data_IF_504018517792
#
_entry.id   IF_504018517792
#
_cell.length_a   1.000
_cell.length_b   1.000
_cell.length_c   1.000
_cell.angle_alpha   90.00
_cell.angle_beta   90.00
_cell.angle_gamma   90.00
#
_symmetry.space_group_name_H-M   'P 1'
#
loop_
_entity.id
_entity.type
_entity.pdbx_description
1 polymer ?
#
# COMPACT_ATOMS: atom_id res chain seq x y z
N UNK A 1 21.78 -9.68 4.30
CA UNK A 1 21.44 -10.69 5.66
C UNK A 1 19.49 -11.09 5.03
N UNK A 2 19.07 -10.78 3.67
CA UNK A 2 17.86 -11.36 3.32
C UNK A 2 18.20 -12.75 3.13
N UNK A 3 18.59 -12.96 2.21
CA UNK A 3 18.72 -14.74 2.07
C UNK A 3 18.93 -15.84 2.87
N UNK A 4 19.12 -15.30 4.14
CA UNK A 4 18.86 -16.04 5.59
C UNK A 4 17.80 -16.37 5.92
N UNK A 5 17.00 -15.46 5.62
CA UNK A 5 15.26 -15.65 5.41
C UNK A 5 14.25 -16.08 5.19
N UNK A 6 14.61 -17.75 4.06
CA UNK A 6 13.63 -18.44 3.00
C UNK A 6 13.44 -17.57 2.22
N UNK A 7 14.10 -16.24 2.08
CA UNK A 7 13.58 -15.21 0.65
C UNK A 7 13.21 -16.01 -0.71
N UNK A 8 11.94 -16.41 -1.02
CA UNK A 8 12.12 -17.31 -2.10
C UNK A 8 11.96 -16.60 -3.45
N UNK A 9 11.46 -15.11 -3.40
CA UNK A 9 10.74 -14.17 -4.92
C UNK A 9 11.32 -12.72 -4.30
N UNK A 10 12.12 -12.05 -5.14
CA UNK A 10 12.63 -10.81 -5.24
C UNK A 10 11.94 -9.87 -6.37
N UNK A 11 11.52 -8.65 -6.09
CA UNK A 11 11.43 -8.07 -7.32
C UNK A 11 12.83 -6.96 -7.38
N UNK A 12 12.89 -6.63 -9.00
CA UNK A 12 13.87 -6.01 -9.81
C UNK A 12 13.37 -4.71 -10.59
N UNK A 13 13.91 -4.12 -10.65
CA UNK A 13 13.57 -2.68 -12.05
C UNK A 13 14.90 -2.26 -12.68
N UNK A 14 16.02 -2.58 -12.01
CA UNK A 14 17.03 -2.14 -12.81
C UNK A 14 18.40 -2.76 -12.54
N UNK A 15 19.60 -3.07 -13.49
CA UNK A 15 20.91 -3.88 -13.90
C UNK A 15 21.34 -3.68 -12.58
N UNK A 16 21.46 -2.79 -11.43
CA UNK A 16 22.10 -2.44 -10.12
C UNK A 16 21.66 -3.39 -9.43
N UNK A 17 20.50 -4.01 -9.25
CA UNK A 17 19.70 -4.60 -8.59
C UNK A 17 20.27 -6.03 -8.14
N UNK A 18 19.43 -6.87 -9.69
CA UNK A 18 20.25 -7.88 -10.15
C UNK A 18 21.71 -7.97 -9.66
N UNK A 19 22.63 -7.05 -9.33
CA UNK A 19 24.03 -7.55 -9.68
C UNK A 19 24.04 -7.33 -7.91
N UNK A 20 23.44 -6.66 -7.23
CA UNK A 20 23.59 -6.77 -5.69
C UNK A 20 22.54 -8.24 -5.07
N UNK A 21 21.48 -8.65 -5.41
CA UNK A 21 20.95 -10.24 -5.65
C UNK A 21 22.43 -10.68 -5.90
N UNK A 22 22.75 -10.97 -6.91
CA UNK A 22 24.02 -12.43 -7.50
C UNK A 22 24.88 -12.12 -6.53
N UNK A 23 25.42 -10.96 -6.14
CA UNK A 23 26.45 -10.85 -5.17
C UNK A 23 26.47 -11.53 -3.97
N UNK A 24 24.76 -10.96 -3.22
CA UNK A 24 24.15 -11.59 -1.80
C UNK A 24 24.10 -13.19 -1.89
N UNK A 25 23.68 -13.68 -2.84
CA UNK A 25 23.66 -15.17 -3.33
C UNK A 25 25.11 -15.81 -3.66
N UNK A 26 25.76 -15.39 -3.78
CA UNK A 26 27.21 -16.50 -4.17
C UNK A 26 27.86 -16.26 -2.98
N UNK A 27 27.92 -15.28 -2.18
CA UNK A 27 28.09 -15.02 -0.30
C UNK A 27 27.69 -16.29 0.33
N UNK A 28 26.31 -16.34 -0.08
CA UNK A 28 25.23 -17.25 0.62
C UNK A 28 25.56 -18.13 0.23
N UNK A 29 26.00 -18.88 -0.77
CA UNK A 29 25.85 -19.77 -1.40
C UNK A 29 27.37 -20.68 -1.11
N UNK A 30 28.52 -19.41 -0.84
CA UNK A 30 30.09 -19.95 -0.20
C UNK A 30 29.89 -19.96 1.51
N UNK A 31 29.49 -19.64 1.88
CA UNK A 31 28.93 -19.64 3.92
C UNK A 31 27.62 -20.96 3.98
N UNK A 32 27.22 -21.19 2.99
CA UNK A 32 26.55 -22.30 2.96
C UNK A 32 27.62 -24.04 3.01
N UNK A 33 28.42 -23.53 1.68
CA UNK A 33 29.19 -24.66 1.73
C UNK A 33 30.32 -24.84 3.00
N UNK A 34 30.86 -23.59 3.39
CA UNK A 34 31.53 -23.71 4.44
C UNK A 34 30.95 -24.60 6.06
N UNK A 35 29.49 -23.85 5.84
CA UNK A 35 28.98 -24.61 7.17
C UNK A 35 28.37 -26.59 6.82
N UNK A 36 28.50 -26.45 5.94
CA UNK A 36 28.51 -27.83 5.29
C UNK A 36 29.61 -29.42 5.38
N UNK A 37 30.57 -28.38 4.55
CA UNK A 37 31.75 -29.04 5.44
C UNK A 37 32.16 -29.08 6.19
N UNK A 38 32.25 -28.03 7.51
CA UNK A 38 32.39 -28.12 8.84
C UNK A 38 31.65 -29.27 9.15
N UNK A 39 30.24 -29.73 9.45
CA UNK A 39 29.60 -30.65 9.36
C UNK A 39 29.44 -31.75 8.95
N UNK A 40 30.33 -32.06 8.21
CA UNK A 40 30.84 -33.46 7.56
C UNK A 40 31.89 -34.56 7.96
N UNK A 41 32.59 -33.45 9.62
CA UNK A 41 33.95 -34.57 9.89
C UNK A 41 33.05 -35.35 10.61
N UNK A 42 31.80 -35.38 10.81
CA UNK A 42 30.98 -36.56 11.62
C UNK A 42 30.14 -37.94 11.20
N UNK A 43 30.04 -37.57 9.71
CA UNK A 43 28.73 -38.61 8.87
C UNK A 43 29.56 -38.52 7.72
N UNK A 44 28.89 -39.90 6.78
CA UNK A 44 29.66 -40.36 5.63
C UNK A 44 28.89 -39.01 4.82
N UNK A 45 29.74 -38.75 3.38
CA UNK A 45 29.76 -38.55 2.21
C UNK A 45 28.25 -38.52 1.53
N UNK A 46 27.87 -37.34 2.13
CA UNK A 46 26.56 -36.66 0.91
C UNK A 46 26.92 -35.35 0.03
N UNK A 47 25.83 -35.39 -0.94
CA UNK A 47 26.07 -34.81 -1.99
C UNK A 47 25.84 -33.32 -1.44
N UNK A 48 26.72 -32.09 -1.26
CA UNK A 48 26.20 -30.92 -0.82
C UNK A 48 24.94 -30.36 -1.77
N UNK A 49 23.82 -30.27 -1.54
CA UNK A 49 22.69 -29.93 -2.27
C UNK A 49 22.45 -27.96 -2.19
N UNK A 50 23.13 -27.64 -3.01
CA UNK A 50 23.33 -26.23 -3.36
C UNK A 50 21.90 -25.88 -3.24
N UNK A 51 21.99 -24.40 -2.25
CA UNK A 51 20.71 -23.49 -2.33
C UNK A 51 20.15 -22.86 -3.45
N UNK A 52 18.77 -22.89 -3.72
CA UNK A 52 18.37 -22.38 -5.35
C UNK A 52 18.61 -21.03 -5.49
N UNK A 53 18.56 -20.59 -6.37
CA UNK A 53 19.12 -18.79 -6.61
C UNK A 53 17.34 -18.66 -6.34
N UNK A 54 17.50 -16.55 -5.74
CA UNK A 54 16.23 -16.19 -6.13
C UNK A 54 15.38 -16.32 -6.86
N UNK A 55 14.48 -16.28 -6.87
CA UNK A 55 13.33 -15.79 -8.03
C UNK A 55 13.04 -14.35 -8.19
N UNK A 56 12.99 -13.84 -9.24
CA UNK A 56 13.04 -12.56 -9.66
C UNK A 56 11.63 -12.15 -10.22
N UNK A 57 11.02 -10.90 -9.78
CA UNK A 57 9.80 -10.72 -10.65
C UNK A 57 10.12 -9.22 -11.00
N UNK A 58 9.81 -9.05 -12.17
CA UNK A 58 10.60 -7.43 -13.04
C UNK A 58 9.35 -6.77 -12.19
N UNK A 59 9.63 -5.62 -11.81
CA UNK A 59 8.68 -4.47 -11.42
C UNK A 59 8.18 -3.35 -12.68
N UNK A 60 7.58 -3.14 -12.85
CA UNK A 60 7.35 -2.35 -14.79
C UNK A 60 7.06 -0.82 -13.91
N UNK A 61 7.58 0.29 -14.56
CA UNK A 61 6.99 1.47 -14.86
C UNK A 61 5.67 1.83 -15.40
N UNK A 62 4.58 1.87 -14.63
CA UNK A 62 3.30 2.38 -14.77
C UNK A 62 2.46 3.33 -14.98
N UNK A 63 1.49 4.15 -15.28
CA UNK A 63 1.02 5.45 -14.73
C UNK A 63 0.43 5.22 -13.50
N UNK A 64 0.93 6.33 -12.56
CA UNK A 64 0.12 6.48 -11.56
C UNK A 64 0.35 7.80 -11.18
N UNK A 65 -0.15 8.91 -11.92
CA UNK A 65 0.02 10.23 -11.85
C UNK A 65 -1.66 10.44 -11.31
N UNK A 66 -2.57 9.16 -10.96
CA UNK A 66 -3.83 9.70 -10.52
C UNK A 66 -4.09 9.10 -9.41
N UNK A 67 -2.66 9.19 -8.82
CA UNK A 67 -2.45 8.67 -6.85
C UNK A 67 -1.83 9.83 -6.00
N UNK A 68 -2.29 10.12 -5.16
CA UNK A 68 -1.88 10.32 -3.86
C UNK A 68 -0.28 10.61 -4.01
N UNK A 69 -0.05 9.26 -3.85
CA UNK A 69 1.60 9.53 -4.04
C UNK A 69 1.87 8.52 -5.08
N UNK A 70 2.95 8.84 -6.20
CA UNK A 70 3.53 8.65 -7.50
C UNK A 70 4.70 8.17 -6.94
N UNK A 71 4.93 6.65 -7.31
CA UNK A 71 6.07 6.18 -7.12
C UNK A 71 6.86 5.74 -8.32
N UNK A 72 6.79 5.83 -9.74
CA UNK A 72 7.19 5.90 -10.32
C UNK A 72 8.51 6.68 -11.42
N UNK A 73 9.01 7.52 -10.63
CA UNK A 73 9.86 8.53 -10.60
C UNK A 73 10.98 7.47 -9.86
N UNK A 74 10.67 6.86 -8.94
CA UNK A 74 11.55 6.36 -8.52
C UNK A 74 12.24 4.66 -8.33
N UNK A 75 10.96 3.97 -8.61
CA UNK A 75 11.19 3.11 -9.02
C UNK A 75 10.15 2.50 -10.74
N UNK A 76 10.43 0.68 -11.30
CA UNK A 76 9.73 0.58 -12.21
C UNK A 76 10.96 0.67 -13.24
N UNK A 77 10.79 -0.55 -13.92
CA UNK A 77 11.62 -0.98 -14.87
C UNK A 77 10.95 -0.11 -16.49
N UNK A 78 11.23 0.88 -17.12
CA UNK A 78 10.96 1.48 -18.78
C UNK A 78 10.42 0.02 -19.41
N UNK A 79 9.25 -0.13 -20.26
CA UNK A 79 8.89 -1.76 -20.95
C UNK A 79 10.07 -1.82 -22.32
N UNK A 80 10.92 -0.29 -22.51
CA UNK A 80 11.49 -0.70 -23.33
C UNK A 80 12.82 -0.93 -22.89
N UNK A 81 13.19 -1.14 -21.41
CA UNK A 81 14.05 -2.20 -21.26
C UNK A 81 14.14 -3.32 -20.50
N UNK A 82 12.70 -3.80 -20.73
CA UNK A 82 12.43 -5.35 -20.51
C UNK A 82 13.24 -6.06 -20.58
N UNK A 83 13.39 -6.16 -22.01
CA UNK A 83 14.38 -7.46 -22.98
C UNK A 83 16.32 -7.13 -22.02
N UNK A 84 16.93 -6.19 -21.96
CA UNK A 84 17.94 -6.17 -21.76
C UNK A 84 18.29 -6.34 -20.01
N UNK A 85 17.28 -6.22 -19.54
CA UNK A 85 17.22 -6.34 -17.84
C UNK A 85 17.42 -7.82 -17.64
N UNK A 86 16.46 -8.76 -18.90
CA UNK A 86 15.79 -9.99 -18.47
C UNK A 86 16.96 -10.61 -18.87
N UNK A 87 17.64 -10.35 -20.04
CA UNK A 87 19.19 -10.63 -20.52
C UNK A 87 20.21 -10.66 -19.79
N UNK A 88 20.37 -9.60 -18.53
CA UNK A 88 21.16 -9.75 -17.71
C UNK A 88 20.94 -10.59 -16.51
N UNK A 89 19.35 -10.89 -16.53
CA UNK A 89 18.99 -11.51 -14.98
C UNK A 89 19.65 -13.15 -15.46
N UNK A 90 19.41 -13.76 -17.03
CA UNK A 90 20.13 -14.63 -17.99
C UNK A 90 21.34 -14.76 -17.38
N UNK A 91 22.10 -14.13 -17.94
CA UNK A 91 23.90 -13.63 -17.65
C UNK A 91 24.23 -14.24 -16.07
N UNK A 92 23.43 -13.15 -15.18
CA UNK A 92 23.62 -13.84 -13.75
C UNK A 92 23.14 -14.60 -12.95
N UNK A 93 22.19 -15.86 -13.99
CA UNK A 93 21.96 -17.17 -13.70
C UNK A 93 20.74 -17.05 -12.16
N UNK A 94 19.58 -15.58 -12.67
CA UNK A 94 18.54 -15.49 -11.72
C UNK A 94 17.41 -15.66 -12.55
N UNK A 95 16.56 -16.85 -11.68
CA UNK A 95 15.14 -16.86 -12.83
C UNK A 95 14.37 -15.76 -13.08
N UNK A 96 13.90 -14.97 -13.89
CA UNK A 96 12.67 -14.14 -14.01
C UNK A 96 11.35 -15.26 -13.41
N UNK A 97 10.96 -15.02 -12.70
CA UNK A 97 9.32 -15.75 -12.83
C UNK A 97 8.03 -14.69 -12.93
N UNK A 98 8.08 -13.69 -12.69
CA UNK A 98 6.70 -12.91 -13.22
C UNK A 98 7.13 -11.45 -13.19
N UNK A 99 5.95 -10.54 -12.98
CA UNK A 99 5.99 -9.00 -13.44
C UNK A 99 4.97 -8.70 -12.01
N UNK A 100 5.66 -7.51 -11.61
CA UNK A 100 5.37 -6.48 -10.33
C UNK A 100 4.55 -5.16 -11.00
N UNK A 101 3.20 -4.50 -10.71
CA UNK A 101 3.55 -2.86 -11.18
C UNK A 101 2.79 -2.54 -10.04
N UNK A 102 2.55 -1.47 -9.39
CA UNK A 102 1.94 -0.20 -8.27
C UNK A 102 1.43 0.77 -9.32
N UNK A 103 0.58 1.25 -8.48
CA UNK A 103 -0.38 2.53 -9.54
C UNK A 103 -0.27 3.63 -8.43
N UNK A 104 1.12 3.80 -7.63
CA UNK A 104 1.10 4.64 -6.46
C UNK A 104 -0.03 4.50 -5.62
N UNK A 105 0.34 5.10 -4.35
CA UNK A 105 -0.78 4.72 -2.61
C UNK A 105 -1.79 6.29 -3.09
N UNK A 106 -2.93 5.40 -3.15
CA UNK A 106 -4.43 5.97 -3.02
C UNK A 106 -4.95 6.33 -4.30
N UNK A 107 -4.50 5.86 -5.35
CA UNK A 107 -5.09 5.89 -6.60
C UNK A 107 -6.30 6.02 -6.58
N UNK A 108 -7.21 6.59 -7.33
CA UNK A 108 -8.28 6.66 -7.70
C UNK A 108 -9.17 6.69 -8.72
N UNK A 109 -8.05 5.78 -9.94
CA UNK A 109 -8.55 5.52 -10.92
C UNK A 109 -8.21 4.33 -11.61
N UNK A 110 -9.33 3.32 -11.46
CA UNK A 110 -9.85 1.97 -12.47
C UNK A 110 -8.96 1.92 -13.90
N UNK A 111 -9.25 2.98 -14.79
CA UNK A 111 -8.42 3.05 -16.04
C UNK A 111 -6.82 2.91 -15.35
N UNK A 112 -6.18 3.41 -14.76
CA UNK A 112 -4.96 3.24 -13.80
C UNK A 112 -4.43 1.83 -14.25
N UNK A 113 -5.30 1.01 -13.44
CA UNK A 113 -4.80 -0.57 -12.93
C UNK A 113 -5.10 -1.21 -14.57
N UNK A 114 -6.15 -0.83 -15.21
CA UNK A 114 -6.14 -1.20 -16.71
C UNK A 114 -5.39 -1.32 -17.71
N UNK A 115 -4.90 -0.56 -17.91
CA UNK A 115 -3.37 -0.08 -18.36
C UNK A 115 -2.33 -0.87 -17.56
N UNK A 116 -1.94 -0.66 -16.23
CA UNK A 116 -0.52 -1.21 -15.77
C UNK A 116 -0.83 -2.98 -16.16
N UNK A 117 -2.06 -3.45 -15.79
CA UNK A 117 -2.50 -4.80 -16.79
C UNK A 117 -1.83 -5.15 -17.72
N UNK A 118 -2.47 -4.36 -18.50
CA UNK A 118 -2.33 -4.81 -20.04
C UNK A 118 -0.93 -4.60 -20.46
N UNK A 119 0.04 -3.58 -19.93
CA UNK A 119 1.60 -3.02 -19.92
C UNK A 119 2.30 -5.13 -19.05
N UNK A 120 1.59 -5.46 -17.99
CA UNK A 120 2.36 -6.49 -17.65
C UNK A 120 2.17 -7.98 -18.57
N UNK A 121 0.97 -8.05 -19.14
CA UNK A 121 0.71 -9.08 -19.67
C UNK A 121 1.73 -8.89 -21.14
N UNK A 122 1.72 -7.67 -21.71
CA UNK A 122 2.67 -7.34 -22.84
C UNK A 122 4.33 -7.84 -22.33
N UNK A 123 4.78 -7.24 -21.16
CA UNK A 123 6.00 -7.78 -20.74
C UNK A 123 6.08 -9.37 -20.26
N UNK A 124 5.20 -9.81 -19.67
CA UNK A 124 4.71 -11.33 -19.42
C UNK A 124 5.11 -12.16 -21.14
N UNK A 125 4.54 -11.46 -22.00
CA UNK A 125 4.78 -12.01 -23.11
C UNK A 125 6.21 -11.83 -23.85
N UNK A 126 6.86 -10.86 -23.75
CA UNK A 126 7.97 -10.98 -24.09
C UNK A 126 9.05 -11.32 -23.49
N UNK A 127 8.90 -11.38 -22.26
CA UNK A 127 9.77 -12.02 -21.09
C UNK A 127 10.00 -13.73 -21.49
N UNK A 128 8.31 -14.30 -21.83
CA UNK A 128 8.47 -15.45 -22.56
C UNK A 128 8.87 -16.42 -23.91
N UNK A 129 9.15 -15.12 -24.55
CA UNK A 129 9.35 -15.42 -25.97
C UNK A 129 11.10 -14.80 -25.59
N UNK A 130 11.90 -14.25 -24.51
CA UNK A 130 13.09 -14.15 -24.85
C UNK A 130 13.46 -15.76 -23.92
N UNK A 131 12.52 -15.99 -23.26
CA UNK A 131 13.06 -17.29 -22.45
C UNK A 131 13.32 -18.69 -23.63
N UNK A 132 12.10 -18.55 -24.42
CA UNK A 132 11.88 -19.60 -25.49
C UNK A 132 12.91 -19.46 -26.41
N UNK A 133 13.63 -18.39 -26.67
CA UNK A 133 15.10 -17.84 -27.51
C UNK A 133 16.13 -18.38 -26.78
N UNK A 134 16.19 -18.19 -25.51
CA UNK A 134 17.34 -18.52 -25.75
C UNK A 134 17.54 -20.33 -24.65
N UNK A 135 16.60 -20.35 -24.46
CA UNK A 135 16.30 -22.35 -24.71
C UNK A 135 16.55 -22.88 -25.71
N UNK A 136 15.63 -22.35 -27.03
CA UNK A 136 16.56 -22.91 -28.38
C UNK A 136 17.85 -22.57 -29.32
N UNK A 137 18.58 -21.10 -28.79
CA UNK A 137 20.37 -21.37 -28.80
C UNK A 137 20.99 -22.14 -27.97
N UNK A 138 20.54 -22.37 -26.34
CA UNK A 138 21.20 -23.42 -25.95
C UNK A 138 21.07 -25.17 -26.52
N UNK A 139 19.92 -25.15 -26.85
CA UNK A 139 19.69 -26.38 -27.27
C UNK A 139 20.65 -27.29 -28.72
N UNK A 140 20.60 -25.45 -29.78
CA UNK A 140 21.31 -25.54 -31.30
C UNK A 140 22.72 -25.87 -30.28
N UNK A 141 23.25 -24.88 -29.56
CA UNK A 141 24.76 -25.20 -28.93
C UNK A 141 25.08 -26.40 -28.70
N UNK A 142 24.69 -27.09 -27.81
CA UNK A 142 24.57 -28.58 -27.40
C UNK A 142 24.45 -29.37 -28.54
N UNK A 143 24.05 -29.71 -29.47
CA UNK A 143 23.93 -30.02 -31.17
C UNK A 143 25.08 -29.63 -31.92
N UNK A 144 25.54 -28.74 -31.79
CA UNK A 144 26.71 -28.42 -32.56
C UNK A 144 28.34 -29.06 -31.74
N UNK A 145 27.80 -29.40 -30.75
CA UNK A 145 29.42 -30.22 -29.75
C UNK A 145 29.20 -31.60 -29.88
N UNK A 146 28.21 -32.39 -30.01
CA UNK A 146 27.60 -33.35 -30.42
C UNK A 146 28.47 -34.51 -31.53
N UNK A 147 29.27 -34.03 -31.81
CA UNK A 147 30.31 -34.73 -32.64
C UNK A 147 31.62 -35.75 -32.26
N UNK A 148 31.54 -35.35 -30.90
CA UNK A 148 32.65 -36.39 -30.11
C UNK A 148 32.04 -36.74 -28.79
N UNK A 149 31.97 -38.29 -28.46
CA UNK A 149 31.59 -38.77 -27.13
C UNK A 149 30.18 -39.36 -26.81
N UNK A 150 29.70 -40.14 -26.98
CA UNK A 150 28.58 -40.97 -26.10
C UNK A 150 28.75 -40.97 -24.99
N UNK A 151 28.60 -40.25 -23.77
CA UNK A 151 28.46 -40.26 -22.26
C UNK A 151 27.17 -39.73 -22.21
N UNK A 152 26.06 -40.68 -22.14
CA UNK A 152 24.95 -40.13 -21.49
C UNK A 152 24.60 -40.38 -20.02
N UNK A 153 25.50 -39.62 -19.60
CA UNK A 153 25.30 -39.52 -17.84
C UNK A 153 23.77 -38.13 -17.28
N UNK A 154 23.44 -39.40 -16.41
CA UNK A 154 21.99 -38.25 -16.33
C UNK A 154 22.58 -37.46 -15.19
N UNK A 155 22.19 -36.25 -16.14
CA UNK A 155 21.99 -34.96 -14.72
C UNK A 155 20.67 -34.09 -15.37
N UNK A 156 19.80 -34.39 -14.68
CA UNK A 156 18.30 -34.06 -14.34
C UNK A 156 17.74 -33.11 -15.27
N UNK A 157 16.67 -33.85 -16.01
CA UNK A 157 15.69 -32.85 -16.28
C UNK A 157 14.70 -32.64 -15.58
N UNK A 158 15.23 -31.82 -14.32
CA UNK A 158 14.00 -31.42 -13.42
C UNK A 158 13.99 -29.62 -13.38
N UNK A 159 13.08 -29.34 -14.22
CA UNK A 159 12.66 -27.80 -14.51
C UNK A 159 13.83 -26.59 -14.33
N UNK A 160 14.42 -26.55 -14.96
CA UNK A 160 15.25 -25.66 -15.56
C UNK A 160 14.53 -24.04 -15.24
N UNK A 161 14.48 -23.43 -14.28
CA UNK A 161 13.28 -22.66 -13.53
C UNK A 161 13.59 -21.12 -14.43
N UNK A 162 14.81 -21.02 -15.29
CA UNK A 162 15.19 -19.67 -15.93
C UNK A 162 14.56 -19.82 -17.16
N UNK A 163 14.00 -21.32 -17.67
CA UNK A 163 13.42 -20.91 -18.92
C UNK A 163 11.63 -21.17 -18.72
N UNK A 164 11.26 -21.59 -17.34
CA UNK A 164 9.73 -22.07 -17.23
C UNK A 164 9.12 -20.69 -17.42
N UNK A 165 8.07 -20.56 -17.99
CA UNK A 165 7.30 -19.40 -18.16
C UNK A 165 7.13 -18.62 -16.80
N UNK A 166 6.99 -17.23 -16.96
CA UNK A 166 6.26 -16.61 -16.29
C UNK A 166 4.64 -17.09 -15.51
N UNK A 167 5.00 -17.32 -14.45
CA UNK A 167 3.62 -17.70 -13.28
C UNK A 167 3.22 -17.04 -12.13
N UNK A 168 4.00 -15.76 -12.52
CA UNK A 168 3.45 -14.82 -11.08
C UNK A 168 2.92 -13.26 -11.72
N UNK A 169 1.93 -12.95 -11.27
CA UNK A 169 1.31 -11.87 -11.45
C UNK A 169 1.21 -10.96 -10.10
N UNK A 170 1.99 -9.85 -9.87
CA UNK A 170 1.99 -9.07 -8.97
C UNK A 170 0.82 -7.64 -8.91
N UNK A 171 0.05 -7.47 -8.71
CA UNK A 171 -0.65 -6.26 -9.02
C UNK A 171 -0.34 -4.93 -8.43
N UNK A 172 -0.09 -5.45 -7.13
CA UNK A 172 0.89 -4.36 -6.36
C UNK A 172 -0.38 -3.88 -5.48
N UNK A 173 -0.02 -2.69 -4.97
CA UNK A 173 -0.99 -1.76 -3.97
C UNK A 173 -1.64 -0.69 -4.48
N UNK A 174 -2.39 0.26 -3.55
CA UNK A 174 -2.78 1.43 -4.08
C UNK A 174 -3.96 1.40 -3.71
N UNK A 175 -4.72 0.62 -3.35
CA UNK A 175 -5.97 1.31 -3.06
C UNK A 175 -6.14 2.14 -2.05
N UNK A 176 -7.09 2.68 -2.33
CA UNK A 176 -7.66 3.92 -1.34
C UNK A 176 -8.33 3.16 0.30
N UNK A 177 -7.34 4.26 1.22
CA UNK A 177 -8.48 3.16 2.65
C UNK A 177 -9.45 3.45 2.86
N UNK A 178 -10.35 5.28 2.43
CA UNK A 178 -11.33 5.14 2.98
C UNK A 178 -12.48 4.62 2.60
N UNK A 179 -12.29 3.69 1.36
CA UNK A 179 -13.36 3.09 1.09
C UNK A 179 -12.85 1.09 0.91
N UNK A 180 -11.58 1.11 2.52
CA UNK A 180 -11.19 0.23 2.83
C UNK A 180 -11.96 -1.10 4.13
N UNK A 181 -11.41 -1.69 4.46
CA UNK A 181 -12.00 -2.60 5.47
C UNK A 181 -12.44 -1.80 6.67
N UNK A 182 -13.88 -1.23 7.09
CA UNK A 182 -13.82 -0.29 7.95
C UNK A 182 -13.94 1.03 8.31
N UNK A 183 -13.98 1.39 6.94
CA UNK A 183 -13.91 2.46 6.13
C UNK A 183 -15.51 3.82 6.67
N UNK A 184 -16.51 3.45 7.88
CA UNK A 184 -17.54 3.70 7.82
C UNK A 184 -17.36 4.90 8.72
N UNK A 185 -17.67 6.44 8.61
CA UNK A 185 -17.68 7.42 9.46
C UNK A 185 -18.82 7.40 10.13
N UNK A 186 -19.69 6.55 9.70
CA UNK A 186 -20.75 6.86 10.97
C UNK A 186 -20.66 5.77 11.86
N UNK A 187 -19.30 5.40 12.18
CA UNK A 187 -19.19 4.59 13.04
C UNK A 187 -19.10 6.01 14.27
N UNK A 188 -18.75 6.87 14.34
CA UNK A 188 -18.41 7.76 15.30
C UNK A 188 -19.91 8.49 15.20
N UNK A 189 -20.60 8.65 13.92
CA UNK A 189 -21.52 9.79 13.95
C UNK A 189 -23.23 8.23 14.15
N UNK A 190 -23.70 8.45 15.31
CA UNK A 190 -24.66 7.68 15.49
C UNK A 190 -25.61 7.86 14.46
N UNK A 191 -25.50 7.31 13.45
CA UNK A 191 -27.05 6.77 12.64
C UNK A 191 -27.35 7.95 11.59
N UNK A 192 -26.70 9.36 11.88
CA UNK A 192 -27.37 10.87 11.48
C UNK A 192 -26.14 10.97 10.31
N UNK A 193 -26.61 11.28 9.04
CA UNK A 193 -26.22 12.11 7.93
C UNK A 193 -25.48 13.16 8.03
N UNK A 194 -23.99 13.51 7.59
CA UNK A 194 -22.82 13.73 8.07
C UNK A 194 -22.85 14.83 6.62
N UNK A 195 -23.35 14.60 5.45
CA UNK A 195 -23.41 15.36 3.96
C UNK A 195 -23.60 16.49 4.02
N UNK A 196 -23.80 17.31 4.60
CA UNK A 196 -23.90 18.69 4.30
C UNK A 196 -22.81 19.55 4.85
N UNK A 197 -21.72 18.74 5.23
CA UNK A 197 -20.74 19.54 5.85
C UNK A 197 -19.43 19.83 5.08
N UNK A 198 -19.49 19.04 4.20
CA UNK A 198 -18.33 18.96 3.25
C UNK A 198 -18.42 19.91 1.97
N UNK A 199 -19.79 20.50 1.91
CA UNK A 199 -20.20 20.90 0.22
C UNK A 199 -20.11 22.40 0.28
N UNK A 200 -19.89 23.20 1.43
CA UNK A 200 -19.41 24.20 1.50
C UNK A 200 -17.64 24.97 1.85
N UNK A 201 -16.89 24.10 1.51
CA UNK A 201 -15.69 24.33 1.34
C UNK A 201 -14.91 24.59 0.30
N UNK A 202 -15.92 25.25 -0.75
CA UNK A 202 -15.64 25.48 -2.22
C UNK A 202 -15.05 27.34 -2.38
N UNK A 203 -14.16 27.96 -2.09
CA UNK A 203 -13.89 29.05 -3.03
C UNK A 203 -12.26 29.66 -2.41
N UNK A 204 -11.55 28.90 -3.12
CA UNK A 204 -10.22 28.90 -3.45
C UNK A 204 -9.26 27.79 -3.72
N UNK A 205 -9.13 26.44 -4.12
CA UNK A 205 -8.28 25.80 -4.94
C UNK A 205 -8.69 25.50 -5.98
N UNK A 206 -8.25 26.04 -7.00
CA UNK A 206 -8.96 25.53 -8.90
C UNK A 206 -8.32 24.11 -8.91
N UNK A 207 -9.66 23.47 -9.10
CA UNK A 207 -9.33 22.27 -9.90
C UNK A 207 -10.81 22.10 -10.23
N UNK A 208 -11.11 21.53 -11.43
CA UNK A 208 -12.61 21.99 -11.79
C UNK A 208 -13.44 20.50 -10.91
N UNK A 209 -13.88 20.67 -10.69
CA UNK A 209 -15.23 19.58 -10.12
C UNK A 209 -16.60 20.13 -10.55
N UNK A 210 -17.14 18.95 -11.28
CA UNK A 210 -18.76 19.27 -12.15
C UNK A 210 -19.26 19.34 -10.59
N UNK A 211 -20.51 19.94 -10.77
CA UNK A 211 -21.78 19.96 -10.34
C UNK A 211 -22.89 18.53 -11.07
N UNK A 212 -22.82 17.80 -9.81
CA UNK A 212 -23.83 16.75 -10.22
C UNK A 212 -24.36 16.13 -8.84
N UNK A 213 -25.44 17.21 -8.77
CA UNK A 213 -26.95 16.98 -7.62
C UNK A 213 -27.57 16.33 -8.77
N UNK A 214 -27.39 14.25 -8.08
CA UNK A 214 -28.26 13.70 -8.27
C UNK A 214 -27.74 12.35 -6.95
N UNK A 215 -28.76 11.89 -6.34
CA UNK A 215 -28.40 11.01 -4.52
C UNK A 215 -28.61 9.96 -5.38
N UNK A 216 -27.20 9.45 -5.67
CA UNK A 216 -27.10 8.18 -6.24
C UNK A 216 -25.58 7.85 -4.76
N UNK A 217 -26.18 6.41 -4.26
CA UNK A 217 -24.54 5.72 -3.69
C UNK A 217 -23.46 5.70 -4.03
N UNK A 218 -22.86 7.13 -3.87
CA UNK A 218 -21.08 6.81 -4.67
C UNK A 218 -20.44 5.77 -4.47
N UNK A 219 -20.26 4.94 -5.50
CA UNK A 219 -19.87 3.70 -5.47
C UNK A 219 -18.53 3.36 -4.87
N UNK A 220 -17.76 2.91 -4.06
CA UNK A 220 -16.31 2.63 -3.32
C UNK A 220 -15.71 2.61 -4.86
N UNK A 221 -14.57 3.73 -4.29
CA UNK A 221 -13.36 3.56 -5.37
C UNK A 221 -12.57 1.69 -5.54
N UNK A 222 -12.91 0.98 -4.41
CA UNK A 222 -11.90 0.04 -4.65
C UNK A 222 -12.87 -1.03 -5.32
N UNK A 223 -14.38 -0.85 -5.56
CA UNK A 223 -15.20 -1.50 -6.19
C UNK A 223 -15.19 -0.97 -7.35
N UNK A 224 -14.89 0.09 -7.65
CA UNK A 224 -14.79 1.18 -9.48
C UNK A 224 -13.46 -0.18 -9.69
N UNK A 225 -12.63 -0.25 -9.24
CA UNK A 225 -11.08 -1.12 -9.51
C UNK A 225 -11.23 -2.31 -9.62
N UNK A 226 -11.85 -2.83 -8.88
CA UNK A 226 -12.20 -4.39 -8.92
C UNK A 226 -13.06 -4.52 -10.18
N UNK A 227 -14.34 -3.55 -10.63
CA UNK A 227 -14.75 -4.06 -11.67
C UNK A 227 -14.18 -3.70 -12.84
N UNK A 228 -13.29 -2.92 -13.63
CA UNK A 228 -12.26 -2.98 -14.21
C UNK A 228 -11.13 -4.02 -14.13
N UNK A 229 -10.73 -4.26 -13.01
CA UNK A 229 -9.50 -4.73 -12.91
C UNK A 229 -10.33 -6.74 -13.12
N UNK A 230 -10.98 -7.11 -12.49
CA UNK A 230 -11.35 -8.68 -12.25
C UNK A 230 -11.74 -9.18 -13.58
N UNK A 231 -12.27 -8.56 -15.11
CA UNK A 231 -12.92 -8.90 -16.17
C UNK A 231 -11.53 -8.81 -17.15
N UNK A 232 -10.96 -7.98 -16.87
CA UNK A 232 -9.86 -7.74 -17.55
C UNK A 232 -8.61 -8.99 -17.49
N UNK A 233 -8.46 -9.68 -15.48
CA UNK A 233 -7.57 -10.54 -15.58
C UNK A 233 -8.35 -11.96 -16.32
N UNK A 234 -9.50 -12.23 -16.20
CA UNK A 234 -10.25 -13.19 -16.59
C UNK A 234 -9.95 -13.18 -17.89
N UNK A 235 -9.91 -12.24 -19.01
CA UNK A 235 -9.79 -12.02 -20.40
C UNK A 235 -8.05 -12.44 -20.89
N UNK A 236 -7.06 -11.43 -19.91
CA UNK A 236 -6.03 -11.21 -20.60
C UNK A 236 -5.14 -12.64 -19.95
N UNK A 237 -5.66 -13.21 -18.69
CA UNK A 237 -5.11 -14.35 -18.57
C UNK A 237 -5.92 -15.54 -17.75
N UNK A 238 -6.70 -16.30 -18.76
CA UNK A 238 -7.78 -17.22 -18.46
C UNK A 238 -7.48 -18.41 -17.46
N UNK A 239 -7.86 -18.58 -16.50
CA UNK A 239 -7.70 -20.33 -15.96
C UNK A 239 -8.24 -21.31 -16.87
N UNK A 240 -7.28 -21.79 -17.57
CA UNK A 240 -6.93 -22.89 -17.85
C UNK A 240 -7.63 -24.11 -16.83
N UNK A 241 -9.32 -24.23 -16.76
CA UNK A 241 -10.16 -24.99 -16.15
C UNK A 241 -10.27 -26.48 -16.87
N UNK A 242 -9.27 -26.91 -17.95
CA UNK A 242 -9.69 -27.80 -18.97
C UNK A 242 -8.36 -28.28 -19.63
N UNK A 243 -7.54 -29.29 -18.29
CA UNK A 243 -6.49 -30.16 -19.19
C UNK A 243 -6.98 -31.39 -18.38
N UNK A 244 -7.66 -32.61 -18.87
CA UNK A 244 -7.79 -33.82 -18.97
C UNK A 244 -7.53 -34.68 -20.17
N UNK A 245 -6.85 -33.90 -21.01
CA UNK A 245 -6.76 -34.87 -22.40
C UNK A 245 -5.81 -34.37 -22.71
N UNK A 246 -4.34 -35.45 -22.47
CA UNK A 246 -3.54 -35.65 -22.90
C UNK A 246 -2.21 -34.62 -23.67
N UNK A 247 -1.12 -34.35 -23.36
CA UNK A 247 -0.14 -33.95 -24.19
C UNK A 247 0.08 -32.32 -25.21
N UNK A 248 0.34 -31.67 -23.84
CA UNK A 248 1.41 -30.44 -23.52
C UNK A 248 1.13 -30.28 -22.18
N UNK A 249 3.21 -29.87 -21.84
CA UNK A 249 2.74 -29.41 -20.85
C UNK A 249 1.80 -27.82 -20.58
N UNK A 250 0.59 -27.75 -20.13
CA UNK A 250 -0.23 -26.53 -20.29
C UNK A 250 0.35 -25.47 -19.34
N UNK A 251 0.14 -24.46 -19.36
CA UNK A 251 1.22 -23.07 -18.79
C UNK A 251 0.40 -23.08 -17.42
N UNK A 252 1.54 -23.21 -16.49
CA UNK A 252 0.84 -23.19 -14.95
C UNK A 252 0.27 -21.93 -14.65
N UNK A 253 -1.08 -22.74 -14.09
CA UNK A 253 -2.01 -21.58 -13.91
C UNK A 253 -0.81 -19.93 -13.48
N UNK A 254 -1.45 -19.21 -14.06
CA UNK A 254 -0.72 -17.84 -13.31
C UNK A 254 -1.41 -17.60 -11.80
N UNK A 255 -0.11 -17.46 -10.87
CA UNK A 255 -0.67 -17.05 -9.46
C UNK A 255 -0.38 -15.41 -9.50
N UNK A 256 -1.78 -14.67 -9.00
CA UNK A 256 -1.82 -13.50 -9.17
C UNK A 256 -2.37 -12.70 -7.52
N UNK A 257 -1.23 -12.24 -7.08
CA UNK A 257 -0.96 -11.71 -5.67
C UNK A 257 -0.96 -9.67 -6.11
N UNK A 258 -1.36 -9.20 -4.71
CA UNK A 258 -1.71 -8.09 -4.32
C UNK A 258 -0.64 -7.41 -3.00
N UNK A 259 -0.69 -6.53 -3.03
CA UNK A 259 0.36 -5.66 -2.03
C UNK A 259 -0.60 -4.54 -1.43
N UNK A 260 -1.84 -5.14 -0.82
CA UNK A 260 -2.65 -3.51 -0.28
C UNK A 260 -2.45 -3.39 1.01
N UNK A 261 -1.73 -2.50 1.16
CA UNK A 261 -1.51 -1.34 2.60
C UNK A 261 -2.25 -0.87 2.90
N UNK A 262 -2.65 0.63 2.72
CA UNK A 262 -3.90 1.61 2.92
C UNK A 262 -5.03 0.99 3.23
N UNK A 263 -5.50 0.38 2.03
CA UNK A 263 -6.59 -0.37 2.28
C UNK A 263 -7.38 -0.84 3.16
N UNK A 264 -6.21 -2.02 4.00
CA UNK A 264 -6.85 -2.73 4.85
C UNK A 264 -6.80 -1.82 6.90
N UNK A 265 -5.93 -0.47 6.63
CA UNK A 265 -5.89 -0.40 8.12
C UNK A 265 -6.38 1.20 8.23
N UNK A 266 -6.18 2.10 7.05
CA UNK A 266 -6.46 3.31 7.44
C UNK A 266 -7.62 3.87 7.97
N UNK A 267 -8.78 3.05 7.72
CA UNK A 267 -9.60 3.39 8.53
C UNK A 267 -9.79 2.65 9.50
N UNK A 268 -9.06 1.58 9.66
CA UNK A 268 -9.38 0.60 11.06
C UNK A 268 -8.79 1.57 12.59
N UNK A 269 -8.03 2.46 12.13
CA UNK A 269 -7.82 3.75 13.27
C UNK A 269 -8.24 5.18 13.43
N UNK A 270 -8.69 5.19 14.52
CA UNK A 270 -8.54 7.02 14.86
C UNK A 270 -7.88 7.20 16.11
N UNK A 271 -7.55 8.75 16.23
CA UNK A 271 -6.91 9.10 17.05
C UNK A 271 -7.63 10.33 17.68
N UNK A 272 -7.55 10.28 19.15
CA UNK A 272 -8.15 11.16 19.70
C UNK A 272 -6.99 11.96 20.14
N UNK A 273 -7.51 13.10 20.54
CA UNK A 273 -5.65 13.87 21.35
C UNK A 273 -6.36 15.48 21.85
N UNK A 274 -5.87 15.25 23.30
CA UNK A 274 -6.63 16.42 24.19
C UNK A 274 -6.12 17.84 23.45
N UNK A 275 -6.68 18.59 23.52
CA UNK A 275 -6.17 20.01 23.76
C UNK A 275 -5.46 20.75 24.83
N UNK A 276 -4.16 20.63 24.82
CA UNK A 276 -3.62 21.56 26.01
C UNK A 276 -3.46 22.87 26.07
N UNK A 277 -3.64 23.96 24.41
CA UNK A 277 -3.54 25.14 24.75
C UNK A 277 -4.51 25.35 23.65
N UNK A 278 -5.13 27.19 23.88
CA UNK A 278 -5.97 27.36 22.98
C UNK A 278 -5.54 29.01 23.06
N UNK A 279 -5.26 29.29 21.80
CA UNK A 279 -4.89 30.96 21.58
C UNK A 279 -6.06 31.30 20.22
N UNK A 280 -6.17 33.20 20.95
CA UNK A 280 -7.15 33.67 19.45
C UNK A 280 -5.79 34.54 18.60
N UNK A 281 -6.03 34.82 17.64
CA UNK A 281 -5.61 35.64 16.82
C UNK A 281 -5.60 36.99 17.25
N UNK A 282 -5.21 38.36 17.68
CA UNK A 282 -5.35 39.40 18.39
C UNK A 282 -5.56 40.35 17.23
N UNK A 283 -6.53 41.11 17.35
CA UNK A 283 -6.98 41.89 16.61
C UNK A 283 -8.34 42.94 16.63
N UNK A 284 -9.16 43.91 15.68
CA UNK A 284 -9.89 44.51 15.67
C UNK A 284 -11.10 43.67 14.84
N UNK A 285 -11.85 42.62 15.54
CA UNK A 285 -12.69 41.43 14.68
C UNK A 285 -14.08 41.70 15.34
N UNK A 286 -15.11 42.16 14.56
CA UNK A 286 -16.48 42.43 14.89
C UNK A 286 -17.26 41.33 15.84
N UNK A 287 -17.08 41.96 17.45
CA UNK A 287 -17.51 40.92 18.07
C UNK A 287 -17.06 39.29 18.50
N UNK A 288 -15.34 39.10 17.66
CA UNK A 288 -15.05 37.90 18.06
C UNK A 288 -15.60 36.90 16.74
N UNK A 289 -16.55 37.23 15.79
CA UNK A 289 -17.22 36.24 14.85
C UNK A 289 -15.96 35.81 14.33
N UNK A 290 -14.97 36.58 14.03
CA UNK A 290 -14.04 36.44 12.94
C UNK A 290 -12.91 36.03 13.64
N UNK A 291 -12.53 36.02 14.49
CA UNK A 291 -11.18 35.85 15.46
C UNK A 291 -11.25 34.55 14.77
N UNK A 292 -9.92 34.32 14.66
CA UNK A 292 -9.31 32.90 14.30
C UNK A 292 -8.69 32.53 15.63
N UNK A 293 -9.24 30.89 15.77
CA UNK A 293 -9.07 30.40 17.02
C UNK A 293 -7.53 29.06 16.58
N UNK A 294 -6.89 29.25 17.71
CA UNK A 294 -5.87 28.40 17.40
C UNK A 294 -6.00 27.55 18.87
N UNK A 295 -5.91 26.23 18.22
CA UNK A 295 -5.79 24.91 19.13
C UNK A 295 -4.46 24.27 18.95
N UNK A 296 -4.38 23.53 20.37
CA UNK A 296 -2.73 22.90 20.22
C UNK A 296 -3.09 21.50 20.91
N UNK A 297 -2.57 20.65 20.39
CA UNK A 297 -2.12 19.52 20.51
C UNK A 297 -1.31 18.75 20.56
N UNK A 298 -1.17 17.82 21.94
CA UNK A 298 -0.20 17.12 22.04
C UNK A 298 0.76 16.06 20.62
N UNK A 299 -0.07 16.08 19.16
CA UNK A 299 0.53 14.94 18.34
C UNK A 299 1.04 15.98 17.19
N UNK A 300 1.54 15.90 16.45
CA UNK A 300 2.07 16.81 15.45
C UNK A 300 2.66 16.33 14.07
N UNK A 301 2.96 17.00 13.34
CA UNK A 301 3.60 16.62 11.44
C UNK A 301 4.93 15.98 11.86
N UNK A 302 5.69 16.24 13.07
CA UNK A 302 7.01 15.13 13.23
C UNK A 302 6.46 14.04 13.64
N UNK A 303 4.90 13.91 14.36
CA UNK A 303 4.92 12.43 14.87
C UNK A 303 3.71 12.10 13.66
N UNK A 304 2.56 11.51 14.15
CA UNK A 304 1.44 10.98 13.44
C UNK A 304 1.05 11.57 12.32
N UNK A 305 0.77 13.16 12.36
CA UNK A 305 0.41 13.73 11.12
C UNK A 305 1.14 14.14 10.00
N UNK A 306 2.67 12.73 9.70
CA UNK A 306 3.54 13.53 8.85
C UNK A 306 2.86 13.52 7.66
N UNK A 307 2.03 12.80 7.21
CA UNK A 307 1.46 12.80 6.05
C UNK A 307 1.23 14.00 5.19
N UNK A 308 0.46 14.85 6.24
CA UNK A 308 0.10 15.83 5.90
C UNK A 308 1.52 16.85 5.14
N UNK A 309 2.57 16.44 5.81
CA UNK A 309 4.14 17.31 4.98
C UNK A 309 4.64 16.35 4.13
N UNK A 310 4.21 15.11 3.63
CA UNK A 310 4.58 14.27 2.78
C UNK A 310 4.08 14.23 1.71
N UNK A 311 2.85 14.35 2.11
CA UNK A 311 1.80 14.34 0.87
C UNK A 311 0.46 14.72 0.99
N UNK A 312 0.77 15.85 1.40
CA UNK A 312 -0.56 16.92 1.25
C UNK A 312 -1.69 16.37 2.15
N UNK A 313 -1.34 15.35 3.00
CA UNK A 313 -2.93 14.67 3.34
C UNK A 313 -3.42 15.54 4.21
N UNK A 314 -5.28 15.69 3.94
CA UNK A 314 -6.05 16.39 5.30
C UNK A 314 -6.53 15.87 6.40
N UNK A 315 -5.89 16.19 7.12
CA UNK A 315 -6.33 15.74 8.95
C UNK A 315 -7.43 16.61 9.42
N UNK A 316 -8.82 16.32 8.80
CA UNK A 316 -9.93 17.02 9.69
C UNK A 316 -9.96 17.04 10.99
N UNK A 317 -10.03 17.96 11.94
CA UNK A 317 -10.05 17.30 13.57
C UNK A 317 -12.11 17.51 13.50
N UNK A 318 -12.90 16.44 14.17
CA UNK A 318 -13.66 16.40 14.62
C UNK A 318 -13.70 16.74 15.87
N UNK A 319 -14.67 17.69 16.52
CA UNK A 319 -14.79 17.81 17.76
C UNK A 319 -15.27 16.97 19.06
N UNK A 320 -15.24 16.12 20.07
CA UNK A 320 -15.47 15.36 20.77
C UNK A 320 -15.90 16.04 22.28
N UNK A 321 -17.19 15.64 22.14
CA UNK A 321 -17.98 16.38 23.55
C UNK A 321 -17.90 15.15 24.41
N UNK A 322 -17.94 15.32 25.82
CA UNK A 322 -17.50 14.42 26.64
C UNK A 322 -18.55 15.07 27.75
N UNK A 323 -20.24 14.96 27.92
CA UNK A 323 -20.95 15.31 28.21
C UNK A 323 -20.91 14.76 30.22
N UNK A 324 -21.30 15.72 30.92
CA UNK A 324 -21.50 15.42 32.69
C UNK A 324 -22.75 14.33 32.42
N UNK A 325 -22.68 13.08 33.27
CA UNK A 325 -23.55 12.48 33.33
C UNK A 325 -25.50 12.77 33.34
N UNK A 326 -25.62 14.72 33.84
CA UNK A 326 -26.62 15.42 34.42
C UNK A 326 -27.31 16.35 32.90
N UNK A 327 -26.90 16.06 32.15
CA UNK A 327 -27.21 16.96 30.67
C UNK A 327 -28.60 16.44 29.94
N UNK A 328 -29.61 17.18 29.95
CA UNK A 328 -30.45 16.42 29.43
C UNK A 328 -31.03 16.03 28.05
N UNK A 329 -30.14 16.58 26.70
CA UNK A 329 -29.95 16.39 26.10
C UNK A 329 -29.16 15.16 24.94
N UNK A 330 -28.69 14.04 25.60
CA UNK A 330 -28.26 12.64 25.22
C UNK A 330 -29.17 11.80 24.83
N UNK A 331 -28.63 11.15 23.90
CA UNK A 331 -29.28 9.76 23.58
C UNK A 331 -28.62 8.56 24.19
N UNK A 332 -29.23 7.74 25.00
CA UNK A 332 -28.68 6.65 25.87
C UNK A 332 -28.76 5.48 24.72
N UNK A 333 -27.15 5.78 24.75
CA UNK A 333 -27.19 3.91 23.51
C UNK A 333 -27.16 3.17 24.59
N UNK A 334 -28.05 2.60 24.92
CA UNK A 334 -28.28 1.19 25.64
C UNK A 334 -27.14 -0.10 25.14
N UNK A 335 -26.39 -0.12 26.31
CA UNK A 335 -26.35 -1.66 27.06
C UNK A 335 -25.16 -0.84 27.83
N UNK A 336 -24.87 -1.01 29.21
CA UNK A 336 -24.16 -1.34 30.21
C UNK A 336 -22.64 -0.54 29.93
N UNK A 337 -21.84 0.24 29.40
CA UNK A 337 -20.64 1.06 29.97
C UNK A 337 -20.95 1.92 28.92
N UNK A 338 -21.79 3.20 29.60
CA UNK A 338 -22.33 4.06 28.73
C UNK A 338 -21.11 5.49 28.53
N UNK A 339 -20.27 5.85 28.01
CA UNK A 339 -19.55 7.09 27.47
C UNK A 339 -20.31 7.89 26.53
N UNK A 340 -21.39 8.66 27.07
CA UNK A 340 -21.82 9.72 25.96
C UNK A 340 -21.25 10.41 25.09
N UNK A 341 -21.82 10.19 23.47
CA UNK A 341 -20.65 10.65 22.48
C UNK A 341 -22.04 11.69 21.99
N UNK A 342 -21.80 13.01 22.16
CA UNK A 342 -22.30 13.98 21.25
C UNK A 342 -21.88 13.92 20.09
N UNK A 343 -22.09 13.76 18.81
CA UNK A 343 -21.96 13.78 17.64
C UNK A 343 -22.44 14.50 16.69
N UNK A 344 -23.90 14.69 17.50
CA UNK A 344 -24.63 15.92 16.77
C UNK A 344 -24.43 17.06 17.06
N UNK A 345 -23.52 17.95 16.24
CA UNK A 345 -23.71 19.42 16.01
C UNK A 345 -25.29 20.03 16.06
N UNK A 346 -25.48 20.16 17.34
CA UNK A 346 -26.93 20.83 16.93
C UNK A 346 -27.12 21.94 16.23
N UNK A 347 -28.08 22.00 15.57
CA UNK A 347 -28.09 23.36 14.49
C UNK A 347 -28.30 24.40 14.72
N UNK A 348 -27.47 25.00 15.69
CA UNK A 348 -27.62 26.08 16.26
C UNK A 348 -26.00 26.78 16.94
N UNK A 349 -25.27 25.65 16.92
CA UNK A 349 -23.58 26.39 17.22
C UNK A 349 -22.68 27.41 16.51
N UNK A 350 -22.14 28.33 16.69
CA UNK A 350 -21.16 29.39 16.21
C UNK A 350 -19.99 28.84 16.03
N UNK A 351 -19.48 28.46 14.28
CA UNK A 351 -18.32 27.72 14.25
C UNK A 351 -17.86 29.16 13.84
N UNK A 352 -16.14 28.77 14.48
CA UNK A 352 -15.07 29.78 14.30
C UNK A 352 -13.87 28.85 13.28
N UNK A 353 -13.03 30.15 12.00
CA UNK A 353 -11.92 29.81 11.49
C UNK A 353 -10.98 29.62 12.53
N UNK A 354 -10.80 27.76 12.60
CA UNK A 354 -9.45 27.75 13.58
C UNK A 354 -8.51 27.04 12.66
N UNK A 355 -7.07 26.64 13.15
CA UNK A 355 -5.84 26.05 13.05
C UNK A 355 -5.84 25.01 14.46
N UNK A 356 -5.50 24.08 13.70
CA UNK A 356 -5.07 22.98 14.76
C UNK A 356 -3.30 22.60 14.32
N UNK A 357 -2.89 23.05 15.56
CA UNK A 357 -1.54 22.94 15.48
C UNK A 357 -0.66 21.98 16.53
N UNK A 358 0.66 21.30 16.23
CA UNK A 358 1.32 20.35 17.14
C UNK A 358 1.95 21.00 18.39
N UNK A 359 2.82 19.87 18.67
CA UNK A 359 3.43 20.48 19.83
C UNK A 359 4.65 20.84 19.69
N UNK A 360 5.76 21.52 18.46
CA UNK A 360 6.87 21.26 18.56
C UNK A 360 7.40 23.09 18.28
N UNK A 361 6.07 24.07 18.53
CA UNK A 361 6.12 25.24 18.35
C UNK A 361 6.54 25.58 17.42
N UNK A 362 7.45 24.64 15.83
CA UNK A 362 7.63 25.21 14.76
C UNK A 362 6.08 26.12 13.95
N UNK A 363 7.27 26.67 13.49
CA UNK A 363 5.71 27.15 12.36
C UNK A 363 5.26 26.31 11.13
N UNK A 364 5.85 25.13 10.92
CA UNK A 364 5.09 24.51 9.89
C UNK A 364 4.56 23.17 10.68
N UNK A 365 4.56 23.21 11.87
CA UNK A 365 3.86 21.75 13.03
C UNK A 365 2.91 22.38 12.71
N UNK A 366 1.66 22.12 12.06
CA UNK A 366 0.42 22.87 11.80
C UNK A 366 -0.35 21.59 11.36
N UNK A 367 -1.03 21.03 11.74
CA UNK A 367 -1.77 19.49 11.60
C UNK A 367 -2.96 19.68 10.34
N UNK A 368 -3.83 20.94 10.57
CA UNK A 368 -5.00 21.32 9.67
C UNK A 368 -4.97 22.88 9.75
N UNK A 369 -4.66 23.29 8.70
CA UNK A 369 -3.99 25.03 8.49
C UNK A 369 -5.87 25.94 8.66
N UNK A 370 -6.67 25.34 7.93
CA UNK A 370 -8.21 25.98 8.25
C UNK A 370 -9.11 24.87 8.26
N UNK A 371 -9.87 25.26 9.70
CA UNK A 371 -11.53 23.84 9.66
C UNK A 371 -12.37 25.32 10.27
N UNK A 372 -13.71 24.70 10.63
CA UNK A 372 -14.24 25.39 11.10
C UNK A 372 -14.32 24.34 12.21
N UNK A 373 -14.73 24.92 13.39
CA UNK A 373 -14.96 24.51 14.80
C UNK A 373 -15.34 25.27 15.93
N UNK A 374 -16.42 24.87 16.65
CA UNK A 374 -17.07 25.37 17.52
C UNK A 374 -15.65 25.81 18.19
N UNK A 375 -16.24 26.57 19.55
CA UNK A 375 -15.39 26.97 20.87
C UNK A 375 -15.42 25.90 21.25
N UNK A 376 -13.93 25.36 21.78
CA UNK A 376 -13.47 25.02 22.04
C UNK A 376 -12.65 25.34 23.54
N UNK A 377 -12.00 24.26 24.61
CA UNK A 377 -11.65 24.62 25.81
C UNK A 377 -10.35 23.84 25.84
N UNK A 378 -9.37 24.11 26.58
CA UNK A 378 -7.87 23.19 26.91
C UNK A 378 -8.38 22.08 28.39
N UNK A 379 -8.92 20.95 27.60
CA UNK A 379 -9.22 19.86 27.98
C UNK A 379 -10.32 19.05 27.07
N UNK A 380 -10.77 19.96 25.99
CA UNK A 380 -11.49 19.13 25.17
C UNK A 380 -10.65 18.16 24.17
N UNK A 381 -11.50 17.53 23.17
CA UNK A 381 -10.92 16.41 22.62
C UNK A 381 -11.42 16.41 21.43
N UNK A 382 -9.93 16.75 20.51
CA UNK A 382 -9.99 16.18 18.99
C UNK A 382 -9.62 14.80 18.46
N UNK A 383 -10.99 14.22 17.54
CA UNK A 383 -10.67 13.02 17.03
C UNK A 383 -10.25 13.37 15.75
N UNK A 384 -9.50 12.26 15.21
CA UNK A 384 -8.87 12.14 14.06
C UNK A 384 -9.60 10.84 13.50
N UNK A 385 -9.60 10.80 11.90
CA UNK A 385 -10.37 9.62 11.38
C UNK A 385 -9.30 9.22 10.42
N UNK A 386 -9.46 7.74 10.25
CA UNK A 386 -7.90 7.38 9.40
C UNK A 386 -6.70 7.50 9.34
N UNK A 387 -6.87 7.26 10.83
CA UNK A 387 -5.31 7.44 11.56
C UNK A 387 -4.75 6.29 11.32
N UNK A 388 -4.73 5.04 10.72
CA UNK A 388 -4.23 3.64 10.72
C UNK A 388 -2.99 3.18 9.83
N UNK A 389 -3.02 3.87 8.01
CA UNK A 389 -2.07 4.07 7.13
C UNK A 389 -0.97 5.40 7.44
N UNK A 390 0.42 4.78 7.49
CA UNK A 390 1.29 6.06 7.13
C UNK A 390 1.14 7.06 8.73
N UNK A 391 0.97 6.17 9.44
CA UNK A 391 1.23 7.66 10.48
C UNK A 391 1.85 6.57 11.38
N UNK A 392 1.75 6.27 12.96
CA UNK A 392 2.61 5.49 13.97
C UNK A 392 4.18 4.85 12.79
N UNK A 393 3.86 4.48 11.91
CA UNK A 393 4.71 3.87 11.14
C UNK A 393 6.22 4.76 10.23
N UNK A 394 5.64 6.11 10.63
CA UNK A 394 7.00 7.66 9.90
C UNK A 394 7.01 8.02 10.76
N UNK A 395 6.46 8.06 12.10
CA UNK A 395 6.34 9.10 12.96
C UNK A 395 8.25 8.80 13.58
N UNK A 396 8.51 10.11 13.94
CA UNK A 396 9.79 10.21 14.40
C UNK A 396 9.50 9.78 15.99
N UNK A 397 10.63 9.19 16.29
CA UNK A 397 10.88 8.30 17.95
C UNK A 397 11.05 9.74 19.42
N UNK A 398 10.74 11.13 18.61
CA UNK A 398 11.01 12.03 19.74
C UNK A 398 10.08 12.91 20.41
N UNK A 399 9.01 11.91 20.23
CA UNK A 399 7.54 12.20 21.05
C UNK A 399 6.99 11.57 21.91
N UNK A 400 6.00 11.18 22.93
CA UNK A 400 5.46 10.11 23.45
C UNK A 400 4.11 9.67 22.34
N UNK A 401 4.29 8.51 22.27
CA UNK A 401 3.70 7.71 21.59
C UNK A 401 2.60 7.76 22.01
N UNK A 402 1.23 7.61 21.06
CA UNK A 402 0.04 7.69 21.24
C UNK A 402 0.00 6.22 22.26
N UNK A 403 -0.94 6.10 23.20
CA UNK A 403 -1.93 4.74 23.78
C UNK A 403 -2.25 4.09 22.93
N UNK A 404 -2.58 3.24 22.91
CA UNK A 404 -3.49 2.07 21.74
C UNK A 404 -4.45 1.35 22.44
N UNK A 405 -5.48 1.42 21.80
CA UNK A 405 -6.82 0.25 22.57
C UNK A 405 -6.85 -0.10 21.49
N UNK A 406 -7.15 -1.35 21.52
CA UNK A 406 -7.56 -2.56 20.34
C UNK A 406 -8.76 -2.68 20.71
N UNK A 407 -9.84 -2.54 20.21
CA UNK A 407 -11.13 -3.14 20.17
C UNK A 407 -11.53 -3.99 19.04
N UNK A 408 -12.02 -5.12 19.28
CA UNK A 408 -12.85 -5.50 18.75
C UNK A 408 -13.99 -6.24 19.08
N UNK A 409 -14.97 -7.10 18.23
CA UNK A 409 -16.22 -7.50 18.70
C UNK A 409 -15.63 -8.90 18.33
N UNK A 410 -16.64 -9.71 19.65
CA UNK A 410 -16.37 -11.43 19.41
C UNK A 410 -17.19 -11.74 18.33
N UNK A 411 -16.38 -12.29 17.24
CA UNK A 411 -16.86 -12.72 16.07
C UNK A 411 -17.13 -14.05 16.82
N UNK A 412 -18.49 -14.37 17.24
CA UNK A 412 -18.60 -15.91 16.93
C UNK A 412 -18.94 -16.60 15.37
N UNK A 413 -17.55 -17.13 15.51
CA UNK A 413 -16.88 -17.82 14.26
C UNK A 413 -17.98 -19.18 14.13
#
# INVERSE_FOLDING_TARGET
SSLNLNVISLTFDGSEELKKVHKAYKRYCAEWKEKQDNHKHHTQKSNVIMPKPPEMILRLLVPDSSSSVPLGEKFGANPTHIRSLVQEAFNLKLPVVGVSFHCGSGCHDPEAYGVAIQMAKDAIDEINSIKKQELEDKRRQQQGEKGESNDRGKQDDESNLMYTPCHVLDIGGGYPGYDGVGGDIQRFCGGGCFDDFFDNNDSTVSGQRKDESEGGEEEETASKIAQVVTPLLDKLFPLNLQDNDNQTPSLSSLNIISEPGRYFVEAAFALCSRIYSVRLEEGDFDNGRHQRRHYYIAQGVHGVFKDALLCDESFVPIPLRIGDEDDDDYVELNNNDTFLVATQTTSEEELYCSTVHGPSGEVFDVVCPDCLLPDLNVGDWLIFDRMGAYTLSIAARGGRLPIRYVVGRDVCL
#
